data_IF_536293552820
#
_entry.id   IF_536293552820
#
_cell.length_a   1.000
_cell.length_b   1.000
_cell.length_c   1.000
_cell.angle_alpha   90.00
_cell.angle_beta   90.00
_cell.angle_gamma   90.00
#
_symmetry.space_group_name_H-M   'P 1'
#
loop_
_entity.id
_entity.type
_entity.pdbx_description
1 polymer ?
#
# COMPACT_ATOMS: atom_id res chain seq x y z
N UNK A 1 -6.46 16.64 22.25
CA UNK A 1 -5.15 17.51 21.90
C UNK A 1 -4.78 16.08 20.57
N UNK A 2 -5.02 15.86 19.48
CA UNK A 2 -4.44 15.31 18.31
C UNK A 2 -3.04 14.44 18.70
N UNK A 3 -2.91 13.57 18.94
CA UNK A 3 -1.37 12.83 19.40
C UNK A 3 -1.43 12.34 18.28
N UNK A 4 -0.11 12.70 17.38
CA UNK A 4 0.54 12.43 16.19
C UNK A 4 1.36 11.26 16.29
N UNK A 5 1.10 10.35 15.77
CA UNK A 5 2.02 8.77 15.90
C UNK A 5 1.61 8.15 14.40
N UNK A 6 3.00 8.01 13.75
CA UNK A 6 2.64 7.56 12.36
C UNK A 6 3.77 6.04 12.44
N UNK A 7 3.20 4.92 12.64
CA UNK A 7 4.27 4.17 11.98
C UNK A 7 4.32 3.54 10.69
N UNK A 8 5.80 3.15 10.25
CA UNK A 8 5.36 2.75 9.02
C UNK A 8 5.99 1.24 8.92
N UNK A 9 5.43 0.37 8.58
CA UNK A 9 5.92 -0.89 7.95
C UNK A 9 6.02 -1.70 6.57
N UNK A 10 6.56 -2.84 6.51
CA UNK A 10 6.95 -3.71 5.59
C UNK A 10 6.47 -5.05 5.46
N UNK A 11 5.47 -5.41 4.56
CA UNK A 11 4.85 -7.19 5.20
C UNK A 11 5.64 -7.62 3.86
N UNK A 12 6.60 -8.24 4.29
CA UNK A 12 7.37 -9.26 3.42
C UNK A 12 7.52 -10.71 4.20
N UNK A 13 7.59 -11.15 3.00
CA UNK A 13 7.76 -13.27 2.73
C UNK A 13 8.40 -13.07 3.66
N UNK A 14 9.91 -12.72 3.91
CA UNK A 14 10.65 -13.52 4.06
C UNK A 14 10.84 -13.05 5.76
N UNK A 15 9.69 -12.20 6.35
CA UNK A 15 9.62 -12.19 7.65
C UNK A 15 8.43 -12.89 8.32
N UNK A 16 7.88 -14.07 7.03
CA UNK A 16 6.91 -14.49 7.61
C UNK A 16 5.49 -14.04 7.75
N UNK A 17 5.22 -12.93 6.73
CA UNK A 17 4.40 -12.01 6.68
C UNK A 17 3.48 -12.14 5.50
N UNK A 18 2.31 -12.34 5.30
CA UNK A 18 1.50 -12.21 3.81
C UNK A 18 0.63 -10.96 3.53
N UNK A 19 0.55 -10.28 2.48
CA UNK A 19 -0.25 -9.30 1.93
C UNK A 19 -1.42 -9.80 1.95
N UNK A 20 -1.91 -10.71 2.04
CA UNK A 20 -3.16 -11.22 1.85
C UNK A 20 -3.69 -11.12 3.43
N UNK A 21 -3.24 -11.80 4.60
CA UNK A 21 -3.01 -12.40 5.86
C UNK A 21 -3.50 -10.69 6.22
N UNK A 22 -2.38 -9.83 5.75
CA UNK A 22 -2.36 -8.38 6.24
C UNK A 22 -3.59 -7.44 5.77
N UNK A 23 -4.42 -7.98 4.79
CA UNK A 23 -5.14 -7.30 4.00
C UNK A 23 -6.67 -7.73 4.91
N UNK A 24 -6.75 -9.10 5.11
CA UNK A 24 -7.74 -9.50 6.00
C UNK A 24 -8.25 -9.19 7.61
N UNK A 25 -6.44 -8.75 7.94
CA UNK A 25 -6.59 -8.58 9.56
C UNK A 25 -7.17 -7.02 9.11
N UNK A 26 -6.41 -6.00 8.45
CA UNK A 26 -6.90 -4.36 8.64
C UNK A 26 -8.44 -4.66 8.32
N UNK A 27 -8.99 -5.74 7.17
CA UNK A 27 -10.20 -5.04 6.41
C UNK A 27 -11.49 -5.97 8.05
N UNK A 28 -10.99 -6.94 8.48
CA UNK A 28 -11.70 -7.86 9.36
C UNK A 28 -12.68 -8.72 8.21
N UNK A 29 -11.63 -9.20 7.65
CA UNK A 29 -12.65 -10.45 6.48
C UNK A 29 -11.82 -11.74 6.79
N UNK A 30 -12.75 -12.65 5.93
CA UNK A 30 -11.90 -13.97 5.52
C UNK A 30 -11.54 -14.12 3.95
N UNK A 31 -10.17 -14.08 3.63
CA UNK A 31 -9.38 -14.34 2.45
C UNK A 31 -8.74 -15.82 2.49
N UNK A 32 -8.77 -16.19 1.27
CA UNK A 32 -7.25 -17.59 1.27
C UNK A 32 -6.39 -17.08 0.58
N UNK A 33 -5.12 -17.21 0.93
CA UNK A 33 -4.54 -17.02 0.22
C UNK A 33 -3.95 -18.41 -0.65
N UNK A 34 -3.87 -18.22 -2.00
CA UNK A 34 -3.89 -18.86 -2.66
C UNK A 34 -2.08 -19.23 -3.19
N UNK A 35 -1.37 -18.57 -2.52
CA UNK A 35 0.36 -19.22 -2.66
C UNK A 35 0.47 -20.26 -1.37
N UNK A 36 -0.22 -20.16 -0.36
CA UNK A 36 -0.04 -20.70 0.09
C UNK A 36 -0.92 -21.98 1.02
N UNK A 37 -2.51 -21.41 0.54
CA UNK A 37 -3.50 -22.36 0.56
C UNK A 37 -4.06 -22.03 2.38
N UNK A 38 -3.51 -21.02 2.53
CA UNK A 38 -4.02 -20.52 4.33
C UNK A 38 -5.11 -19.80 4.05
N UNK A 39 -6.71 -19.97 4.85
CA UNK A 39 -7.23 -18.88 5.02
C UNK A 39 -7.20 -18.16 6.25
N UNK A 40 -7.19 -16.73 5.69
CA UNK A 40 -7.17 -15.55 7.18
C UNK A 40 -8.06 -15.15 7.44
N UNK A 41 -9.33 -15.91 8.60
CA UNK A 41 -10.29 -15.20 9.00
C UNK A 41 -10.04 -13.71 9.99
N UNK A 42 -10.29 -13.09 10.00
CA UNK A 42 -10.81 -12.01 11.09
C UNK A 42 -11.96 -11.26 10.87
N UNK A 43 -13.13 -12.30 10.89
CA UNK A 43 -14.30 -11.45 11.06
C UNK A 43 -14.76 -11.68 12.10
N UNK A 44 -14.18 -12.31 13.18
CA UNK A 44 -14.55 -11.94 14.58
C UNK A 44 -13.68 -10.60 15.79
N UNK A 45 -13.26 -10.22 14.59
CA UNK A 45 -12.31 -8.74 14.64
C UNK A 45 -13.27 -7.39 14.89
N UNK A 46 -13.54 -6.68 15.94
CA UNK A 46 -14.35 -5.75 15.79
C UNK A 46 -13.60 -4.24 16.14
N UNK A 47 -14.66 -3.01 15.71
CA UNK A 47 -13.86 -2.05 15.49
C UNK A 47 -13.23 -1.18 14.04
N UNK A 48 -13.82 -2.17 13.19
CA UNK A 48 -13.80 -1.51 12.11
C UNK A 48 -15.12 -0.27 11.81
N UNK A 49 -14.22 0.58 11.58
CA UNK A 49 -15.34 1.90 11.07
C UNK A 49 -15.71 2.01 9.70
N UNK A 50 -14.59 1.95 8.66
CA UNK A 50 -14.86 2.08 7.64
C UNK A 50 -13.52 1.37 6.50
N UNK A 51 -13.29 0.65 5.29
CA UNK A 51 -12.82 0.61 4.28
C UNK A 51 -12.95 0.57 2.97
N UNK A 52 -11.68 0.89 2.34
CA UNK A 52 -12.20 1.22 0.86
C UNK A 52 -10.53 0.47 0.23
N UNK A 53 -11.19 0.10 -1.02
CA UNK A 53 -9.54 -0.67 -1.96
C UNK A 53 -9.59 0.79 -2.88
N UNK A 54 -8.35 1.66 -2.89
CA UNK A 54 -7.95 2.31 -4.12
C UNK A 54 -7.32 2.39 -5.20
N UNK A 55 -7.88 2.44 -6.75
CA UNK A 55 -7.18 1.83 -7.61
C UNK A 55 -6.52 2.67 -8.75
N UNK A 56 -5.34 2.90 -9.43
CA UNK A 56 -5.27 3.74 -10.23
C UNK A 56 -6.67 3.46 -11.22
N UNK A 57 -6.63 4.35 -12.23
CA UNK A 57 -7.68 4.45 -13.77
C UNK A 57 -7.43 3.29 -14.36
N UNK A 58 -6.01 3.03 -14.51
CA UNK A 58 -6.10 1.09 -15.63
C UNK A 58 -5.57 0.48 -14.98
N UNK A 59 -6.03 0.27 -13.61
CA UNK A 59 -5.81 -1.18 -13.15
C UNK A 59 -7.06 -2.16 -13.39
N UNK A 60 -6.11 -3.11 -13.57
CA UNK A 60 -7.61 -4.31 -13.41
C UNK A 60 -9.40 -4.04 -12.62
N UNK A 61 -10.29 -3.81 -12.88
CA UNK A 61 -11.68 -3.40 -11.93
C UNK A 61 -11.93 -4.86 -10.98
N UNK A 62 -11.37 -5.63 -11.23
CA UNK A 62 -11.46 -6.99 -10.25
C UNK A 62 -10.60 -6.56 -9.12
N UNK A 63 -9.88 -5.99 -9.12
CA UNK A 63 -8.67 -5.41 -7.87
C UNK A 63 -9.64 -4.67 -7.07
N UNK A 64 -11.06 -3.99 -7.07
CA UNK A 64 -11.53 -3.83 -6.02
C UNK A 64 -11.56 -4.70 -4.96
N UNK A 65 -11.81 -5.73 -5.19
CA UNK A 65 -11.26 -6.88 -4.40
C UNK A 65 -10.19 -7.18 -3.77
N UNK A 66 -10.26 -6.76 -2.83
CA UNK A 66 -9.03 -7.14 -2.06
C UNK A 66 -8.14 -8.49 -2.13
N UNK A 67 -9.29 -9.43 -1.53
CA UNK A 67 -8.62 -10.56 -1.67
C UNK A 67 -8.01 -11.25 -3.50
N UNK A 68 -8.60 -10.39 -4.33
CA UNK A 68 -8.31 -10.63 -5.76
C UNK A 68 -6.80 -9.88 -6.09
N UNK A 69 -6.63 -8.47 -5.47
CA UNK A 69 -5.43 -7.57 -5.51
C UNK A 69 -4.07 -8.38 -5.06
N UNK A 70 -4.48 -8.93 -3.79
CA UNK A 70 -3.24 -9.43 -2.61
C UNK A 70 -2.65 -10.18 -3.33
N UNK A 71 -3.59 -11.15 -3.78
CA UNK A 71 -3.49 -12.92 -4.64
C UNK A 71 -2.30 -12.48 -5.48
N UNK A 72 -2.54 -11.58 -6.63
CA UNK A 72 -2.34 -11.15 -7.41
C UNK A 72 -0.92 -10.49 -7.18
N UNK A 73 -0.98 -10.03 -6.30
CA UNK A 73 0.83 -9.15 -5.61
C UNK A 73 1.50 -10.12 -5.06
N UNK A 74 0.82 -11.34 -4.21
CA UNK A 74 1.75 -12.54 -3.62
C UNK A 74 2.28 -13.41 -5.39
N UNK A 75 1.28 -13.75 -5.87
CA UNK A 75 1.95 -14.31 -7.21
C UNK A 75 2.59 -13.66 -7.96
N UNK A 76 2.99 -12.03 -8.38
CA UNK A 76 4.27 -11.16 -9.04
C UNK A 76 4.95 -11.45 -8.33
N UNK A 77 5.28 -11.55 -6.88
CA UNK A 77 6.40 -11.42 -6.15
C UNK A 77 6.75 -13.01 -5.92
N UNK A 78 8.08 -12.84 -7.06
CA UNK A 78 8.36 -14.64 -7.12
C UNK A 78 9.62 -15.30 -5.85
N UNK A 79 10.29 -14.37 -5.16
CA UNK A 79 11.50 -14.65 -4.56
C UNK A 79 10.46 -14.55 -3.22
N UNK A 80 11.61 -16.03 -2.37
CA UNK A 80 11.09 -15.90 -0.87
C UNK A 80 11.49 -14.91 0.00
N UNK A 81 12.03 -13.91 -0.14
CA UNK A 81 12.50 -12.84 0.60
C UNK A 81 11.30 -11.52 0.24
N UNK A 82 10.58 -11.28 -0.75
CA UNK A 82 9.63 -10.50 -1.41
C UNK A 82 9.50 -9.96 -0.28
N UNK A 83 9.53 -8.42 -0.55
CA UNK A 83 8.47 -7.06 -0.02
C UNK A 83 7.36 -7.32 -0.96
N UNK A 84 5.86 -7.37 -0.18
CA UNK A 84 4.61 -7.54 -0.89
C UNK A 84 4.01 -6.69 -0.55
N UNK A 85 4.00 -5.53 0.50
CA UNK A 85 3.20 -3.66 1.32
C UNK A 85 4.01 -3.46 1.84
N UNK A 86 3.78 -2.02 1.29
CA UNK A 86 4.24 -1.04 3.05
C UNK A 86 2.70 -0.95 3.48
N UNK A 87 3.13 -0.49 4.80
CA UNK A 87 1.87 -0.31 5.53
C UNK A 87 1.88 0.71 6.70
N UNK A 88 1.17 2.08 6.27
CA UNK A 88 1.41 2.88 7.30
C UNK A 88 0.23 3.04 8.38
N UNK A 89 0.19 3.36 9.66
CA UNK A 89 -0.53 3.26 10.50
C UNK A 89 -0.69 4.75 10.82
N UNK A 90 -1.10 6.01 10.60
CA UNK A 90 -1.37 6.94 11.28
C UNK A 90 -2.19 7.06 12.34
N UNK A 91 -2.51 7.79 13.70
CA UNK A 91 -3.61 8.48 14.43
C UNK A 91 -4.41 8.74 13.71
N UNK A 92 -5.61 8.91 13.90
CA UNK A 92 -6.66 10.18 13.39
C UNK A 92 -6.81 10.87 14.47
N UNK A 93 -7.16 12.42 14.31
CA UNK A 93 -7.35 13.33 14.85
C UNK A 93 -9.32 13.01 15.95
N UNK A 94 -8.87 12.39 17.20
CA UNK A 94 -10.02 12.14 17.89
C UNK A 94 -11.52 13.73 17.38
N UNK A 95 -11.28 14.58 17.15
CA UNK A 95 -11.55 16.07 16.86
C UNK A 95 -12.55 16.04 15.54
N UNK A 96 -12.05 15.01 14.78
CA UNK A 96 -12.78 14.94 13.96
C UNK A 96 -13.72 14.02 13.75
N UNK A 97 -15.00 13.93 12.70
CA UNK A 97 -16.00 12.89 12.67
C UNK A 97 -15.74 12.03 11.96
N UNK A 98 -16.00 10.15 11.97
CA UNK A 98 -15.86 9.54 10.99
C UNK A 98 -15.86 9.87 9.36
N UNK A 99 -16.43 10.49 9.05
CA UNK A 99 -16.90 10.68 7.40
C UNK A 99 -15.82 12.06 7.36
N UNK A 100 -15.05 12.91 8.19
CA UNK A 100 -14.39 13.54 8.17
C UNK A 100 -12.61 13.19 8.09
N UNK A 101 -12.82 11.63 7.95
CA UNK A 101 -11.53 10.71 8.45
C UNK A 101 -11.69 10.37 7.07
N UNK A 102 -12.96 9.78 6.85
CA UNK A 102 -12.91 9.10 5.61
C UNK A 102 -12.40 10.11 4.33
N UNK A 103 -12.93 11.06 4.53
CA UNK A 103 -12.56 12.12 2.99
C UNK A 103 -10.99 13.08 3.20
N UNK A 104 -10.32 13.19 4.48
CA UNK A 104 -8.81 12.97 4.93
C UNK A 104 -8.05 11.93 4.15
N UNK A 105 -8.39 10.76 4.53
CA UNK A 105 -7.73 9.67 3.95
C UNK A 105 -8.30 9.34 2.65
N UNK A 106 -9.50 9.64 2.21
CA UNK A 106 -9.19 9.90 0.86
C UNK A 106 -8.81 10.42 -0.41
N UNK A 107 -8.54 11.93 -0.19
CA UNK A 107 -7.52 12.75 -0.59
C UNK A 107 -6.17 12.73 -0.57
N UNK A 108 -5.54 12.34 0.38
CA UNK A 108 -4.55 11.83 0.99
C UNK A 108 -4.02 10.75 0.08
N UNK A 109 -4.90 9.13 -0.30
CA UNK A 109 -4.20 8.91 -0.80
C UNK A 109 -4.47 8.62 -2.39
N UNK A 110 -5.49 9.37 -2.76
CA UNK A 110 -5.61 9.55 -4.00
C UNK A 110 -4.36 10.38 -4.42
N UNK A 111 -4.33 11.30 -3.46
CA UNK A 111 -3.17 12.07 -4.21
C UNK A 111 -1.60 11.93 -4.26
N UNK A 112 -1.17 11.05 -2.94
CA UNK A 112 -0.32 10.40 -2.59
C UNK A 112 0.48 9.30 -3.43
N UNK A 113 -0.67 8.47 -3.61
CA UNK A 113 -0.11 7.22 -3.92
C UNK A 113 -1.06 6.77 -5.32
N UNK A 114 -2.34 6.91 -5.37
CA UNK A 114 -2.54 6.28 -6.49
C UNK A 114 -2.40 7.05 -7.39
N UNK A 115 -2.00 8.60 -7.34
CA UNK A 115 -1.86 9.05 -8.59
C UNK A 115 -0.37 9.00 -9.12
N UNK A 116 -0.04 7.94 -8.24
CA UNK A 116 1.54 7.41 -8.30
C UNK A 116 1.48 6.31 -9.06
N UNK A 117 0.32 5.90 -9.52
CA UNK A 117 0.21 4.04 -9.91
C UNK A 117 0.05 3.37 -8.88
N UNK A 118 -0.12 3.25 -7.75
CA UNK A 118 -0.10 1.99 -6.48
C UNK A 118 -1.38 2.16 -6.11
N UNK A 119 -1.65 0.58 -5.86
CA UNK A 119 -3.26 0.44 -5.28
C UNK A 119 -3.10 0.30 -3.50
N UNK A 120 -4.10 0.99 -3.15
CA UNK A 120 -4.05 0.97 -1.75
C UNK A 120 -5.53 0.49 -0.86
N UNK A 121 -5.57 -0.32 0.24
CA UNK A 121 -6.02 -0.71 0.56
C UNK A 121 -6.12 -0.26 2.05
N UNK A 122 -7.25 0.09 2.59
CA UNK A 122 -7.53 0.82 3.56
C UNK A 122 -8.53 0.36 4.84
N UNK A 123 -8.24 0.82 5.80
CA UNK A 123 -9.10 0.59 7.07
C UNK A 123 -8.98 1.82 8.26
N UNK A 124 -10.19 2.40 8.59
CA UNK A 124 -10.69 2.90 9.76
C UNK A 124 -10.54 1.89 10.91
N UNK A 125 -9.61 2.19 12.08
CA UNK A 125 -10.42 1.32 13.58
C UNK A 125 -10.40 2.07 14.38
N UNK A 126 -11.44 2.14 15.16
CA UNK A 126 -12.06 3.06 16.70
C UNK A 126 -12.10 2.04 17.48
N UNK A 127 -10.64 1.14 18.33
CA UNK A 127 -11.04 0.51 19.26
C UNK A 127 -12.38 0.74 20.38
N UNK A 128 -13.06 0.24 21.19
CA UNK A 128 -13.44 1.20 22.20
C UNK A 128 -13.05 1.06 23.54
N UNK A 129 -13.74 2.02 24.41
CA UNK A 129 -12.75 2.37 25.59
C UNK A 129 -12.23 0.61 26.69
N UNK A 130 -10.79 0.69 27.18
CA UNK A 130 -10.40 1.84 27.30
C UNK A 130 -9.12 2.28 26.19
N UNK A 131 -9.65 1.70 25.33
CA UNK A 131 -8.48 1.87 24.25
C UNK A 131 -8.99 2.65 22.77
N UNK A 132 -9.65 4.08 23.42
CA UNK A 132 -10.27 5.27 22.47
C UNK A 132 -9.13 5.47 21.80
N UNK A 133 -8.32 5.04 20.67
CA UNK A 133 -7.31 5.59 19.57
C UNK A 133 -7.56 5.38 18.24
N UNK A 134 -8.25 6.18 17.48
CA UNK A 134 -8.81 5.93 16.09
C UNK A 134 -7.49 6.16 15.17
N UNK A 135 -7.29 5.17 14.41
CA UNK A 135 -6.25 5.05 13.66
C UNK A 135 -6.92 4.09 12.35
N UNK A 136 -6.07 4.69 11.34
CA UNK A 136 -5.85 4.05 9.89
C UNK A 136 -4.97 3.05 9.84
N UNK A 137 -4.97 2.06 8.78
CA UNK A 137 -4.83 1.08 8.53
C UNK A 137 -4.52 1.31 6.61
N UNK A 138 -2.79 2.02 6.74
CA UNK A 138 -3.02 1.98 4.45
C UNK A 138 -1.70 1.33 4.24
N UNK A 139 -2.61 0.17 3.40
CA UNK A 139 -1.90 -1.24 2.52
C UNK A 139 -1.59 -0.41 1.52
N UNK A 140 -0.61 -0.48 1.05
CA UNK A 140 0.41 0.28 -0.70
C UNK A 140 0.74 -0.96 -1.19
N UNK A 141 0.55 -1.22 -2.20
CA UNK A 141 1.53 -2.21 -3.06
C UNK A 141 3.04 -1.87 -3.37
N UNK A 142 4.06 -2.37 -3.40
CA UNK A 142 5.22 -2.09 -3.46
C UNK A 142 5.94 -1.60 -5.02
N UNK A 143 4.77 -2.01 -5.92
CA UNK A 143 5.12 -1.87 -7.55
C UNK A 143 3.93 -0.87 -7.66
N UNK A 144 4.45 0.05 -8.52
CA UNK A 144 3.41 0.90 -9.11
C UNK A 144 2.93 0.04 -10.59
N UNK A 145 1.34 0.49 -11.27
CA UNK A 145 1.11 0.13 -12.27
C UNK A 145 1.45 1.42 -13.27
N UNK A 146 1.85 0.77 -14.47
CA UNK A 146 1.98 1.48 -15.98
C UNK A 146 0.85 1.98 -16.30
N UNK A 147 0.38 2.88 -17.48
CA UNK A 147 -1.22 2.90 -17.85
C UNK A 147 -1.69 1.83 -19.05
N UNK A 148 -0.73 0.49 -19.18
CA UNK A 148 -1.55 -0.55 -19.19
C UNK A 148 -2.26 -1.62 -18.57
N UNK A 149 -1.62 -1.21 -17.43
CA UNK A 149 -2.10 -2.09 -15.96
C UNK A 149 -1.09 -2.94 -15.38
N UNK A 150 0.16 -3.21 -15.96
CA UNK A 150 0.97 -3.80 -15.94
C UNK A 150 2.21 -3.56 -14.24
N UNK A 151 2.37 -4.38 -13.96
CA UNK A 151 3.62 -3.97 -12.59
C UNK A 151 4.92 -3.51 -13.46
N UNK A 152 5.18 -2.56 -12.46
CA UNK A 152 6.00 -2.29 -13.00
C UNK A 152 7.36 -2.02 -12.05
N UNK A 153 8.64 -2.17 -11.87
CA UNK A 153 10.01 -2.61 -11.61
C UNK A 153 9.48 -1.89 -9.96
N UNK A 154 10.57 -2.24 -9.00
CA UNK A 154 10.26 -1.42 -7.29
C UNK A 154 10.99 -0.40 -7.47
N UNK A 155 12.00 -0.48 -8.16
CA UNK A 155 13.03 0.17 -7.90
C UNK A 155 13.52 0.74 -9.32
N UNK A 156 13.66 2.25 -9.67
CA UNK A 156 14.31 2.64 -10.90
C UNK A 156 16.19 2.95 -10.42
N UNK A 157 16.95 2.60 -11.47
CA UNK A 157 18.33 3.05 -11.01
C UNK A 157 18.39 4.17 -11.63
N UNK A 158 18.63 5.39 -10.71
CA UNK A 158 19.71 6.45 -11.66
C UNK A 158 20.79 6.29 -11.54
N UNK A 159 21.10 7.04 -12.17
CA UNK A 159 23.08 7.37 -12.54
C UNK A 159 23.40 9.30 -12.37
N UNK A 160 23.73 9.29 -11.07
CA UNK A 160 24.25 10.34 -10.68
C UNK A 160 25.50 10.61 -11.42
N UNK A 161 25.35 12.05 -12.04
CA UNK A 161 26.13 12.39 -13.02
C UNK A 161 26.40 13.82 -12.73
N UNK A 162 27.57 14.53 -12.58
CA UNK A 162 28.05 15.96 -12.40
C UNK A 162 28.59 16.41 -13.60
N UNK A 163 27.30 17.55 -13.80
CA UNK A 163 27.84 18.27 -15.13
C UNK A 163 27.29 19.79 -14.96
N UNK A 164 28.42 20.30 -15.48
CA UNK A 164 28.75 21.72 -15.19
C UNK A 164 29.09 22.29 -13.75
N UNK A 165 28.83 21.44 -12.73
CA UNK A 165 29.18 21.86 -11.03
C UNK A 165 28.07 21.12 -10.78
N UNK A 166 27.11 20.89 -11.44
CA UNK A 166 25.30 20.20 -10.29
C UNK A 166 25.53 19.04 -10.95
N UNK A 167 24.86 18.43 -9.75
CA UNK A 167 24.83 17.03 -9.59
C UNK A 167 23.15 16.36 -10.19
N UNK A 168 23.08 15.87 -11.55
CA UNK A 168 21.53 15.78 -11.84
C UNK A 168 21.83 13.77 -11.73
N UNK A 169 20.62 12.97 -11.56
CA UNK A 169 19.84 11.73 -12.10
C UNK A 169 19.54 11.62 -13.40
N UNK A 170 20.08 10.54 -13.68
CA UNK A 170 19.66 10.41 -15.27
C UNK A 170 19.13 9.03 -15.10
N UNK A 171 17.92 8.29 -16.38
CA UNK A 171 17.39 6.97 -15.98
C UNK A 171 18.79 6.45 -17.13
N UNK A 172 18.92 4.75 -16.39
CA UNK A 172 19.57 4.39 -17.69
C UNK A 172 19.58 4.32 -18.88
N UNK A 173 18.12 4.41 -19.10
CA UNK A 173 18.28 5.09 -21.04
C UNK A 173 18.83 6.93 -21.39
N UNK A 174 18.44 7.34 -20.31
CA UNK A 174 18.84 9.36 -20.87
C UNK A 174 20.65 8.86 -20.47
N UNK A 175 21.17 7.94 -19.85
CA UNK A 175 22.87 7.76 -19.45
C UNK A 175 23.43 6.93 -20.68
N UNK A 176 22.25 5.84 -20.95
CA UNK A 176 22.96 5.32 -22.22
C UNK A 176 23.67 6.45 -23.52
N UNK A 177 22.31 7.01 -23.99
CA UNK A 177 21.90 8.22 -25.17
C UNK A 177 23.27 9.10 -24.66
N UNK A 178 23.30 9.89 -23.31
CA UNK A 178 24.33 10.43 -22.90
C UNK A 178 25.86 10.12 -23.34
N UNK A 179 25.85 9.29 -23.24
CA UNK A 179 27.42 8.17 -23.24
C UNK A 179 27.72 7.71 -25.43
N UNK A 180 26.52 8.24 -25.62
CA UNK A 180 26.89 8.28 -27.27
C UNK A 180 26.78 9.21 -27.80
N UNK A 181 26.81 10.73 -27.50
CA UNK A 181 27.51 12.03 -28.05
C UNK A 181 28.83 12.40 -27.33
#
# INVERSE_FOLDING_TARGET
MAIYHLEAKVVSRGSGRSAVAASAYLSCTNILNDYDGVRHDFTRKKGLVWQEVFLPEFAPPEWKDRGVLWNAVEKNEKTKDSRLAREFVPALPIELTPAQWQELLTDFIQNSFVAEGMCADVAIHDPHPPGHNPHAHIMLTVRPLDEQGNWQYKTEKEYLCVRNGEERGFTAAEFKVAQAD
#
